data_IF_697081529858
#
_entry.id   IF_697081529858
#
_cell.length_a   1.000
_cell.length_b   1.000
_cell.length_c   1.000
_cell.angle_alpha   90.00
_cell.angle_beta   90.00
_cell.angle_gamma   90.00
#
_symmetry.space_group_name_H-M   'P 1'
#
loop_
_entity.id
_entity.type
_entity.pdbx_description
1 polymer ?
#
# COMPACT_ATOMS: atom_id res chain seq x y z
N UNK A 1 -7.00 -26.60 5.64
CA UNK A 1 -5.96 -25.51 5.57
C UNK A 1 -5.39 -25.03 6.69
N UNK A 2 -4.18 -25.08 6.84
CA UNK A 2 -3.69 -24.63 8.74
C UNK A 2 -3.41 -23.62 8.52
N UNK A 3 -4.21 -22.44 8.98
CA UNK A 3 -4.09 -21.05 9.55
C UNK A 3 -2.89 -20.70 9.51
N UNK A 4 -2.01 -21.69 10.52
CA UNK A 4 -1.17 -21.66 11.97
C UNK A 4 0.04 -21.25 10.14
N UNK A 5 0.31 -21.70 9.44
CA UNK A 5 0.85 -21.67 8.28
C UNK A 5 1.06 -20.79 7.56
N UNK A 6 -0.10 -20.09 7.74
CA UNK A 6 -0.23 -19.06 6.54
C UNK A 6 -0.01 -17.62 7.65
N UNK A 7 -0.15 -17.86 8.41
CA UNK A 7 0.36 -16.26 9.46
C UNK A 7 1.77 -16.67 9.68
N UNK A 8 2.31 -17.86 10.15
CA UNK A 8 4.16 -18.14 9.69
C UNK A 8 4.66 -17.23 9.00
N UNK A 9 4.09 -17.45 7.42
CA UNK A 9 4.28 -16.95 6.36
C UNK A 9 4.76 -15.49 6.29
N UNK A 10 3.40 -14.76 7.14
CA UNK A 10 3.43 -13.49 7.07
C UNK A 10 4.61 -12.53 8.79
N UNK A 11 4.93 -13.42 9.07
CA UNK A 11 5.85 -13.37 9.85
C UNK A 11 7.30 -13.33 9.68
N UNK A 12 7.19 -14.74 8.53
CA UNK A 12 8.65 -14.55 7.45
C UNK A 12 8.83 -13.39 6.40
N UNK A 13 7.59 -12.81 5.82
CA UNK A 13 7.84 -11.67 5.25
C UNK A 13 8.01 -10.58 5.72
N UNK A 14 8.00 -9.90 7.09
CA UNK A 14 8.15 -9.30 7.78
C UNK A 14 9.96 -9.11 7.37
N UNK A 15 10.14 -10.12 8.26
CA UNK A 15 11.81 -10.64 8.45
C UNK A 15 12.66 -10.05 7.26
N UNK A 16 12.03 -10.77 6.06
CA UNK A 16 12.71 -10.74 4.85
C UNK A 16 12.37 -8.74 4.22
N UNK A 17 11.29 -8.49 4.74
CA UNK A 17 11.01 -7.14 4.31
C UNK A 17 12.67 -6.07 5.02
N UNK A 18 12.92 -6.52 6.70
CA UNK A 18 13.78 -5.91 7.19
C UNK A 18 15.26 -6.37 6.96
N UNK A 19 15.54 -7.50 5.97
CA UNK A 19 16.47 -8.38 5.26
C UNK A 19 16.53 -7.18 4.15
N UNK A 20 15.89 -6.52 3.38
CA UNK A 20 15.75 -6.12 2.51
C UNK A 20 16.43 -4.60 2.54
N UNK A 21 15.99 -3.73 3.63
CA UNK A 21 15.71 -2.97 4.52
C UNK A 21 17.48 -2.41 4.63
N UNK A 22 17.87 -3.56 5.39
CA UNK A 22 19.02 -3.22 6.18
C UNK A 22 20.38 -3.83 5.40
N UNK A 23 20.09 -4.73 3.93
CA UNK A 23 20.78 -5.28 3.58
C UNK A 23 21.63 -6.71 4.43
N UNK A 24 21.31 -6.70 5.75
CA UNK A 24 21.80 -7.96 6.44
C UNK A 24 21.01 -8.71 6.70
N UNK A 25 21.84 -10.29 6.42
CA UNK A 25 21.12 -11.55 7.13
C UNK A 25 20.19 -11.45 7.98
N UNK A 26 19.12 -12.17 8.24
CA UNK A 26 18.37 -11.91 9.88
C UNK A 26 19.21 -13.29 10.41
N UNK A 27 19.31 -12.59 11.81
CA UNK A 27 19.86 -13.30 12.90
C UNK A 27 21.54 -13.28 12.78
N UNK A 28 22.20 -12.60 11.73
CA UNK A 28 23.49 -12.30 11.42
C UNK A 28 24.72 -12.65 12.29
N UNK A 29 24.00 -11.91 13.84
CA UNK A 29 24.61 -11.87 14.94
C UNK A 29 25.01 -13.03 15.88
N UNK A 30 24.25 -14.64 15.39
CA UNK A 30 24.47 -15.65 16.11
C UNK A 30 25.50 -16.12 15.27
N UNK A 31 26.18 -16.96 15.95
CA UNK A 31 27.42 -17.79 15.33
C UNK A 31 27.10 -18.99 14.43
N UNK A 32 25.73 -19.69 15.00
CA UNK A 32 24.94 -20.86 14.06
C UNK A 32 23.58 -20.52 14.34
N UNK A 33 23.08 -21.54 13.34
CA UNK A 33 21.64 -21.63 13.21
C UNK A 33 20.63 -22.41 14.54
N UNK A 34 21.17 -22.95 15.24
CA UNK A 34 20.72 -23.50 16.74
C UNK A 34 20.46 -22.36 17.59
N UNK A 35 21.21 -21.44 17.83
CA UNK A 35 21.03 -20.40 18.57
C UNK A 35 20.67 -19.38 18.30
N UNK A 36 20.51 -19.04 17.03
CA UNK A 36 19.35 -18.47 15.97
C UNK A 36 17.45 -19.00 16.25
N UNK A 37 17.80 -20.28 16.06
CA UNK A 37 16.69 -21.10 16.29
C UNK A 37 16.15 -21.31 17.92
N UNK A 38 17.05 -21.37 18.52
CA UNK A 38 16.51 -21.36 20.27
C UNK A 38 16.01 -19.50 20.45
N UNK A 39 17.06 -18.64 19.81
CA UNK A 39 16.29 -17.49 19.96
C UNK A 39 14.66 -16.88 19.43
N UNK A 40 14.39 -17.85 18.49
CA UNK A 40 13.16 -18.11 17.86
C UNK A 40 12.41 -18.57 18.72
N UNK A 41 12.39 -19.27 19.09
CA UNK A 41 11.85 -20.31 19.92
C UNK A 41 11.38 -19.60 21.29
N UNK A 42 12.51 -19.05 21.80
CA UNK A 42 12.37 -18.39 23.08
C UNK A 42 11.10 -17.13 23.02
N UNK A 43 10.43 -17.03 21.73
CA UNK A 43 9.28 -15.87 21.55
C UNK A 43 9.82 -14.43 21.45
N UNK A 44 11.24 -14.50 21.64
CA UNK A 44 12.21 -12.86 21.17
C UNK A 44 12.73 -12.54 20.03
N UNK A 45 12.22 -13.16 18.86
CA UNK A 45 13.28 -13.46 17.84
C UNK A 45 12.38 -11.82 17.25
N UNK A 46 12.01 -10.66 17.37
CA UNK A 46 11.42 -9.77 17.01
C UNK A 46 12.18 -8.48 16.87
N UNK A 47 12.51 -8.39 15.44
CA UNK A 47 13.61 -7.62 15.07
C UNK A 47 13.26 -5.77 15.22
N UNK A 48 14.16 -5.27 15.57
CA UNK A 48 13.91 -3.99 15.60
C UNK A 48 13.43 -3.01 14.31
N UNK A 49 12.29 -2.31 14.12
CA UNK A 49 11.98 -1.48 13.04
C UNK A 49 13.06 -0.33 12.72
N UNK A 50 13.34 -0.94 11.65
CA UNK A 50 14.45 0.36 11.57
C UNK A 50 14.27 1.71 11.12
N UNK A 51 14.64 2.54 11.81
CA UNK A 51 14.15 4.39 12.24
C UNK A 51 13.94 4.56 11.16
N UNK A 52 15.42 4.49 9.85
CA UNK A 52 15.04 4.81 8.33
C UNK A 52 14.31 4.75 8.04
N UNK A 53 13.01 3.42 7.80
CA UNK A 53 12.13 3.34 7.18
C UNK A 53 10.79 4.53 7.56
N UNK A 54 10.48 4.04 6.10
CA UNK A 54 8.79 5.32 6.10
C UNK A 54 7.63 4.67 6.89
N UNK A 55 7.00 5.43 7.43
CA UNK A 55 5.99 5.56 8.23
C UNK A 55 5.46 4.36 7.82
N UNK A 56 4.76 4.33 6.80
CA UNK A 56 3.85 2.83 5.87
C UNK A 56 4.51 1.91 6.36
N UNK A 57 6.17 2.01 6.07
CA UNK A 57 6.67 0.51 5.94
C UNK A 57 7.35 0.30 7.57
N UNK A 58 7.26 0.99 8.67
CA UNK A 58 7.62 0.83 9.91
C UNK A 58 5.86 0.17 10.22
N UNK A 59 4.89 0.72 10.52
CA UNK A 59 3.17 0.16 10.30
C UNK A 59 3.30 -1.24 9.50
N UNK A 60 3.85 -1.52 8.43
CA UNK A 60 3.49 -2.81 8.12
C UNK A 60 4.60 -3.46 8.50
N UNK A 61 5.46 -3.41 9.08
CA UNK A 61 6.39 -4.13 10.20
C UNK A 61 5.83 -4.66 11.24
N UNK A 62 5.29 -3.45 11.91
CA UNK A 62 4.64 -3.59 13.15
C UNK A 62 3.24 -5.12 13.37
N UNK A 63 3.12 -4.51 12.03
CA UNK A 63 1.34 -5.94 11.67
C UNK A 63 1.68 -6.97 11.15
N UNK A 64 3.50 -7.17 10.87
CA UNK A 64 3.63 -8.97 10.22
C UNK A 64 4.71 -9.45 11.64
N UNK A 65 4.88 -7.99 12.50
CA UNK A 65 5.06 -9.42 13.92
C UNK A 65 4.76 -9.17 14.89
N UNK A 66 3.35 -8.88 15.13
CA UNK A 66 2.24 -8.93 15.72
C UNK A 66 2.52 -10.83 16.66
N UNK A 67 2.57 -10.85 17.89
CA UNK A 67 2.76 -11.61 18.42
C UNK A 67 1.89 -13.07 18.46
N UNK A 68 0.71 -12.15 19.06
CA UNK A 68 -0.67 -13.37 18.43
C UNK A 68 -0.59 -13.42 17.02
N UNK A 69 -0.57 -14.57 16.45
CA UNK A 69 -0.88 -15.07 14.96
C UNK A 69 -2.00 -14.87 14.62
N UNK A 70 -2.66 -14.63 15.36
CA UNK A 70 -4.74 -14.67 15.02
C UNK A 70 -4.76 -13.46 14.65
N UNK A 71 -3.74 -11.88 15.26
CA UNK A 71 -4.03 -10.92 15.14
C UNK A 71 -2.97 -10.72 13.22
N UNK A 72 -2.14 -10.98 13.59
CA UNK A 72 -1.46 -11.01 12.28
C UNK A 72 -2.70 -10.71 11.05
N UNK A 73 -2.40 -9.86 9.66
CA UNK A 73 -3.14 -9.45 8.92
C UNK A 73 -3.30 -10.87 7.84
N UNK A 74 -3.92 -10.49 7.07
CA UNK A 74 -3.97 -12.00 5.65
C UNK A 74 -2.82 -11.52 4.86
N UNK A 75 -2.55 -12.19 3.74
CA UNK A 75 -1.25 -11.45 2.62
C UNK A 75 -2.38 -10.19 1.62
N UNK A 76 -3.68 -11.06 1.27
CA UNK A 76 -4.41 -10.19 0.69
C UNK A 76 -4.76 -8.65 0.97
N UNK A 77 -4.98 -8.73 3.17
CA UNK A 77 -4.82 -7.71 3.64
C UNK A 77 -4.11 -6.60 3.51
N UNK A 78 -2.44 -7.45 3.68
CA UNK A 78 -0.98 -6.45 3.28
C UNK A 78 -0.99 -6.04 1.83
N UNK A 79 -1.29 -6.18 1.08
CA UNK A 79 -1.28 -6.10 -0.58
C UNK A 79 -1.99 -4.85 -0.47
N UNK A 80 -3.04 -4.28 0.20
CA UNK A 80 -4.26 -3.21 0.13
C UNK A 80 -2.82 -2.37 1.45
N UNK A 81 -2.06 -2.47 1.93
CA UNK A 81 -1.45 -1.35 2.64
C UNK A 81 -0.88 -0.22 2.48
N UNK A 82 -0.88 0.40 2.50
CA UNK A 82 -0.12 1.85 1.69
C UNK A 82 1.24 1.39 1.67
N UNK A 83 1.87 1.04 2.36
CA UNK A 83 3.38 0.36 2.06
C UNK A 83 3.43 -0.24 0.52
N UNK A 84 2.71 -1.33 0.51
CA UNK A 84 2.24 -1.81 -1.07
C UNK A 84 1.52 -1.14 -2.33
N UNK A 85 0.47 -0.53 -1.87
CA UNK A 85 -0.21 0.04 -2.30
C UNK A 85 0.31 0.68 -3.56
N UNK A 86 0.13 -0.20 -4.80
CA UNK A 86 0.82 0.91 -5.91
C UNK A 86 0.06 2.12 -6.39
N UNK A 87 0.71 3.45 -6.54
CA UNK A 87 0.36 4.62 -6.93
C UNK A 87 -0.64 4.54 -7.59
N UNK A 88 -2.28 4.49 -7.94
CA UNK A 88 -3.25 4.40 -8.91
C UNK A 88 -2.85 5.93 -10.30
N UNK A 89 -2.32 5.51 -11.23
CA UNK A 89 -2.63 5.99 -12.14
C UNK A 89 -3.19 7.51 -12.55
N UNK A 90 -3.29 8.48 -12.26
CA UNK A 90 -4.24 9.18 -12.74
C UNK A 90 -4.35 8.99 -13.83
N UNK A 91 -6.15 8.43 -14.33
CA UNK A 91 -6.21 8.60 -15.67
C UNK A 91 -5.80 9.99 -16.22
N UNK A 92 -5.99 9.76 -17.40
CA UNK A 92 -5.85 11.20 -18.12
C UNK A 92 -6.84 11.60 -18.15
N UNK A 93 -7.45 12.56 -17.60
CA UNK A 93 -8.90 13.64 -17.62
C UNK A 93 -8.87 14.50 -18.42
N UNK A 94 -8.81 13.96 -19.88
CA UNK A 94 -8.79 14.46 -20.83
C UNK A 94 -10.62 14.91 -21.11
N UNK A 95 -10.54 15.64 -20.06
CA UNK A 95 -12.28 16.56 -20.20
C UNK A 95 -11.95 17.99 -21.19
N UNK A 96 -12.02 17.62 -22.78
CA UNK A 96 -12.67 18.30 -23.71
C UNK A 96 -12.66 19.73 -23.13
N UNK A 97 -12.13 20.84 -23.63
CA UNK A 97 -12.51 21.82 -23.35
C UNK A 97 -13.39 22.32 -24.62
N UNK A 98 -14.76 22.19 -24.17
CA UNK A 98 -15.86 23.12 -24.97
C UNK A 98 -15.39 24.60 -25.72
N UNK A 99 -15.00 24.58 -26.45
CA UNK A 99 -14.73 25.46 -27.20
C UNK A 99 -16.09 26.29 -27.39
N UNK A 100 -16.28 27.42 -26.87
CA UNK A 100 -17.18 28.25 -27.24
C UNK A 100 -17.08 29.07 -28.61
N UNK A 101 -18.30 28.32 -29.59
CA UNK A 101 -18.30 29.02 -30.87
C UNK A 101 -18.95 29.74 -30.68
N UNK A 102 -18.81 31.06 -30.69
CA UNK A 102 -19.83 32.56 -30.64
C UNK A 102 -19.67 32.86 -31.98
N UNK A 103 -20.39 32.75 -33.10
CA UNK A 103 -20.87 33.23 -34.74
C UNK A 103 -22.24 33.43 -34.68
N UNK A 104 -23.13 34.40 -35.39
CA UNK A 104 -23.03 35.51 -35.63
C UNK A 104 -24.76 35.60 -36.31
N UNK A 105 -25.01 36.91 -35.68
CA UNK A 105 -26.36 37.43 -35.39
C UNK A 105 -27.61 37.62 -37.12
N UNK A 106 -28.64 38.52 -36.68
CA UNK A 106 -29.09 38.64 -38.22
C UNK A 106 -30.59 39.40 -37.14
N UNK A 107 -30.61 40.85 -37.64
CA UNK A 107 -31.91 42.03 -36.72
C UNK A 107 -32.38 42.19 -38.28
N UNK A 108 -33.62 42.64 -38.01
CA UNK A 108 -34.76 43.07 -39.14
C UNK A 108 -35.25 42.44 -39.85
N UNK A 109 -36.61 42.37 -39.79
CA UNK A 109 -37.60 42.76 -40.63
C UNK A 109 -38.67 41.64 -41.16
N UNK A 110 -39.98 42.38 -40.11
CA UNK A 110 -41.31 42.10 -40.75
C UNK A 110 -42.27 42.57 -40.55
N UNK A 111 -42.78 43.04 -41.00
CA UNK A 111 -43.94 44.55 -41.06
C UNK A 111 -44.95 44.63 -41.77
N UNK A 112 -46.21 43.85 -40.69
CA UNK A 112 -47.47 43.68 -41.42
C UNK A 112 -48.71 44.72 -39.97
N UNK A 113 -49.46 45.07 -40.53
CA UNK A 113 -50.47 45.74 -39.96
C UNK A 113 -52.46 45.74 -40.02
N UNK A 114 -52.64 45.59 -38.45
CA UNK A 114 -54.06 45.96 -38.07
C UNK A 114 -55.11 44.98 -38.91
N UNK A 115 -56.73 44.57 -38.46
CA UNK A 115 -57.35 45.76 -37.07
C UNK A 115 -58.32 44.34 -36.58
N UNK A 116 -58.37 44.33 -35.87
CA UNK A 116 -59.69 45.25 -35.83
C UNK A 116 -60.20 46.05 -33.89
#
# INVERSE_FOLDING_TARGET
FDGYVTKADIWSLGFTTVQMLTGKAPFSQFSNAHAAMFHIASGKATPDVPAGASPACQDFLRLCFRHNPDERPTAEDLLQHPFLAMPKKRGNTTSRHKRSSSHGGAFSGENRILPT
#
